data_IF_525473057275
#
_entry.id   IF_525473057275
#
_cell.length_a   1.000
_cell.length_b   1.000
_cell.length_c   1.000
_cell.angle_alpha   90.00
_cell.angle_beta   90.00
_cell.angle_gamma   90.00
#
_symmetry.space_group_name_H-M   'P 1'
#
loop_
_entity.id
_entity.type
_entity.pdbx_description
1 polymer ?
#
# COMPACT_ATOMS: atom_id res chain seq x y z
N UNK A 1 -23.08 -20.73 -7.82
CA UNK A 1 -21.66 -20.28 -7.87
C UNK A 1 -21.74 -19.46 -6.90
N UNK A 2 -20.85 -19.05 -5.95
CA UNK A 2 -20.98 -17.57 -5.34
C UNK A 2 -20.08 -17.10 -6.18
N UNK A 3 -20.44 -15.82 -6.97
CA UNK A 3 -19.82 -14.85 -7.76
C UNK A 3 -19.43 -13.88 -5.96
N UNK A 4 -18.12 -14.57 -6.06
CA UNK A 4 -17.70 -13.88 -4.99
C UNK A 4 -16.50 -12.90 -5.53
N UNK A 5 -16.99 -11.34 -5.50
CA UNK A 5 -16.49 -10.06 -5.40
C UNK A 5 -14.96 -10.25 -4.94
N UNK A 6 -14.14 -10.85 -5.68
CA UNK A 6 -12.45 -10.54 -4.66
C UNK A 6 -12.23 -9.32 -4.43
N UNK A 7 -11.97 -9.06 -3.13
CA UNK A 7 -11.22 -7.72 -2.70
C UNK A 7 -10.24 -7.32 -3.84
N UNK A 8 -9.94 -5.83 -3.50
CA UNK A 8 -9.20 -5.77 -4.38
C UNK A 8 -7.50 -5.87 -4.04
N UNK A 9 -7.33 -6.22 -2.52
CA UNK A 9 -6.14 -6.97 -2.01
C UNK A 9 -5.96 -7.82 -2.83
N UNK A 10 -7.08 -9.28 -2.75
CA UNK A 10 -7.17 -10.38 -3.22
C UNK A 10 -6.64 -10.55 -5.08
N UNK A 11 -7.68 -9.40 -5.46
CA UNK A 11 -6.81 -9.09 -7.05
C UNK A 11 -5.78 -8.75 -7.25
N UNK A 12 -5.13 -7.67 -6.28
CA UNK A 12 -3.53 -8.31 -6.37
C UNK A 12 -2.69 -8.73 -6.39
N UNK A 13 -3.09 -10.08 -5.33
CA UNK A 13 -2.18 -11.05 -5.05
C UNK A 13 -2.44 -12.33 -6.64
N UNK A 14 -3.81 -12.12 -7.19
CA UNK A 14 -3.97 -12.89 -8.27
C UNK A 14 -3.19 -12.15 -9.10
N UNK A 15 -3.21 -11.29 -9.28
CA UNK A 15 -2.44 -10.54 -10.78
C UNK A 15 -0.59 -10.85 -10.47
N UNK A 16 -0.23 -10.22 -9.69
CA UNK A 16 1.05 -10.72 -9.01
C UNK A 16 1.12 -12.28 -9.64
N UNK A 17 0.46 -12.97 -8.76
CA UNK A 17 0.67 -14.74 -9.54
C UNK A 17 0.60 -15.23 -10.34
N UNK A 18 -0.51 -13.97 -11.50
CA UNK A 18 -0.28 -14.91 -12.68
C UNK A 18 1.07 -14.24 -13.56
N UNK A 19 1.58 -13.15 -13.26
CA UNK A 19 3.08 -12.63 -13.95
C UNK A 19 3.68 -14.20 -14.29
N UNK A 20 4.34 -13.83 -15.48
CA UNK A 20 5.13 -14.61 -16.06
C UNK A 20 6.86 -15.10 -14.90
N UNK A 21 7.42 -13.23 -14.51
CA UNK A 21 8.30 -13.74 -13.75
C UNK A 21 8.06 -13.86 -12.12
N UNK A 22 8.45 -14.04 -11.40
CA UNK A 22 8.25 -14.02 -9.66
C UNK A 22 8.27 -12.43 -9.65
N UNK A 23 6.98 -11.97 -8.64
CA UNK A 23 6.71 -10.33 -8.03
C UNK A 23 7.11 -10.69 -6.78
N UNK A 24 7.54 -9.59 -6.21
CA UNK A 24 8.37 -8.72 -4.65
C UNK A 24 6.85 -8.10 -4.26
N UNK A 25 6.18 -7.74 -3.97
CA UNK A 25 5.31 -7.16 -3.33
C UNK A 25 5.39 -5.80 -2.47
N UNK A 26 5.62 -4.70 -2.58
CA UNK A 26 5.84 -3.56 -2.04
C UNK A 26 4.47 -3.06 -1.51
N UNK A 27 5.08 -2.87 -0.35
CA UNK A 27 3.80 -1.77 0.79
C UNK A 27 4.74 -1.20 1.32
N UNK A 28 4.21 0.20 1.11
CA UNK A 28 4.25 1.83 2.21
C UNK A 28 2.97 1.97 3.34
N UNK A 29 3.62 2.09 4.30
CA UNK A 29 2.04 2.12 5.48
C UNK A 29 2.45 3.97 5.33
N UNK A 30 1.06 4.59 5.76
CA UNK A 30 1.34 6.33 5.88
C UNK A 30 0.17 6.60 6.39
N UNK A 31 1.07 7.64 7.46
CA UNK A 31 0.27 8.44 8.48
C UNK A 31 -0.83 9.29 7.85
N UNK A 32 -1.74 9.81 8.16
CA UNK A 32 -2.39 10.47 7.56
C UNK A 32 -2.33 12.09 8.89
N UNK A 33 -1.97 13.08 8.35
CA UNK A 33 -1.91 14.19 9.06
C UNK A 33 -2.46 15.16 8.83
N UNK A 34 -2.96 15.99 9.77
CA UNK A 34 -3.79 17.25 9.60
C UNK A 34 -3.39 18.80 9.81
N UNK A 35 -2.80 19.43 9.28
CA UNK A 35 -2.35 21.00 9.50
C UNK A 35 -3.24 21.59 10.14
N UNK A 36 -1.91 22.04 11.66
CA UNK A 36 -2.93 23.02 12.64
C UNK A 36 -4.00 24.07 12.74
N UNK A 37 -3.69 24.71 11.29
CA UNK A 37 -4.10 25.71 11.15
C UNK A 37 -5.44 25.17 9.82
N UNK A 38 -5.49 23.87 9.89
CA UNK A 38 -6.65 23.41 8.76
C UNK A 38 -7.84 24.33 8.89
N UNK A 39 -8.75 24.58 8.48
CA UNK A 39 -9.99 25.23 8.32
C UNK A 39 -11.17 23.95 8.24
N UNK A 40 -12.55 24.15 8.65
CA UNK A 40 -13.49 23.64 8.74
C UNK A 40 -13.88 22.56 8.13
N UNK A 41 -13.56 23.03 6.56
CA UNK A 41 -13.64 22.17 5.47
C UNK A 41 -12.85 21.30 5.01
N UNK A 42 -11.73 21.54 5.12
CA UNK A 42 -10.06 20.79 5.53
C UNK A 42 -10.51 19.65 6.52
N UNK A 43 -10.46 20.08 7.28
CA UNK A 43 -10.60 19.28 8.48
C UNK A 43 -11.90 17.77 8.56
N UNK A 44 -13.21 18.82 7.42
CA UNK A 44 -14.35 17.27 7.25
C UNK A 44 -13.59 16.59 6.04
N UNK A 45 -12.96 16.82 5.49
CA UNK A 45 -12.30 16.28 4.73
C UNK A 45 -11.61 14.97 5.32
N UNK A 46 -10.60 15.64 5.77
CA UNK A 46 -9.82 14.46 6.47
C UNK A 46 -10.17 13.76 7.32
N UNK A 47 -11.14 14.27 8.13
CA UNK A 47 -12.76 13.00 8.73
C UNK A 47 -13.13 11.99 7.95
N UNK A 48 -13.25 12.56 6.64
CA UNK A 48 -13.67 11.95 5.36
C UNK A 48 -12.92 10.79 5.29
N UNK A 49 -11.76 10.89 5.52
CA UNK A 49 -10.45 10.01 4.76
C UNK A 49 -9.81 10.91 3.01
N UNK A 50 -10.31 12.35 3.17
CA UNK A 50 -9.79 12.86 1.94
C UNK A 50 -9.38 14.01 2.03
N UNK A 51 -8.12 13.93 2.13
CA UNK A 51 -6.94 15.15 1.62
C UNK A 51 -6.32 15.26 3.13
N UNK A 52 -5.29 16.36 3.94
CA UNK A 52 -4.21 15.30 4.70
C UNK A 52 -3.22 15.01 4.29
N UNK A 53 -1.40 15.65 4.69
CA UNK A 53 -0.64 14.97 4.32
C UNK A 53 -0.15 13.48 4.36
N UNK A 54 0.16 13.26 3.73
CA UNK A 54 0.45 11.54 3.89
C UNK A 54 2.24 11.50 4.66
N UNK A 55 2.67 10.78 5.26
CA UNK A 55 3.75 10.63 5.83
C UNK A 55 4.01 9.21 6.44
N UNK A 56 4.73 8.75 4.73
CA UNK A 56 5.45 7.63 5.18
C UNK A 56 6.33 6.72 6.78
N UNK A 57 5.36 5.91 7.24
CA UNK A 57 5.91 5.67 8.90
C UNK A 57 6.80 3.83 8.12
N UNK A 58 5.97 3.40 7.35
CA UNK A 58 7.30 2.04 7.09
C UNK A 58 6.64 1.75 5.72
N UNK A 59 7.40 0.63 5.61
CA UNK A 59 7.78 0.08 4.34
C UNK A 59 8.20 -1.40 4.15
N UNK A 60 7.28 -2.02 4.02
CA UNK A 60 7.84 -3.72 3.75
C UNK A 60 7.74 -4.27 2.42
N UNK A 61 8.27 -5.59 2.09
CA UNK A 61 8.73 -6.25 1.28
C UNK A 61 8.15 -7.79 1.54
N UNK A 62 7.53 -8.29 0.66
CA UNK A 62 6.57 -9.54 0.96
C UNK A 62 6.53 -10.40 -0.32
N UNK A 63 7.12 -11.89 -0.68
CA UNK A 63 6.87 -12.81 -1.59
C UNK A 63 5.45 -12.91 -1.52
N UNK A 64 4.60 -13.33 -2.71
CA UNK A 64 3.52 -14.17 -2.69
C UNK A 64 3.24 -15.18 -1.37
N UNK A 65 4.03 -16.09 -1.53
CA UNK A 65 3.83 -17.15 -0.31
C UNK A 65 3.72 -16.68 1.35
N UNK A 66 4.31 -15.30 1.30
CA UNK A 66 4.33 -14.63 2.69
C UNK A 66 3.11 -13.92 2.69
N UNK A 67 2.37 -13.79 1.91
CA UNK A 67 1.41 -12.92 2.21
C UNK A 67 0.10 -14.15 1.80
N UNK A 68 -0.86 -13.92 3.01
CA UNK A 68 -2.21 -14.54 3.07
C UNK A 68 -3.28 -13.43 2.51
N UNK A 69 -4.10 -12.80 3.38
CA UNK A 69 -4.62 -11.99 3.95
C UNK A 69 -4.29 -10.66 4.00
N UNK A 70 -5.25 -9.35 3.61
CA UNK A 70 -5.18 -8.31 4.11
C UNK A 70 -5.55 -8.29 5.56
N UNK A 71 -6.64 -8.45 6.34
CA UNK A 71 -6.67 -8.89 7.47
C UNK A 71 -5.38 -9.09 8.46
N UNK A 72 -4.88 -10.21 7.79
CA UNK A 72 -3.44 -10.68 8.46
C UNK A 72 -2.38 -10.02 8.39
N UNK A 73 -2.22 -9.18 7.04
CA UNK A 73 -1.19 -7.81 6.99
C UNK A 73 -1.73 -6.87 7.77
N UNK A 74 -2.72 -6.54 7.72
CA UNK A 74 -3.52 -5.41 9.27
C UNK A 74 -3.13 -5.76 10.96
N UNK A 75 -3.51 -7.31 11.33
CA UNK A 75 -3.08 -7.51 12.24
C UNK A 75 -1.57 -7.44 12.76
N UNK A 76 -0.80 -7.96 11.61
CA UNK A 76 1.08 -7.67 11.70
C UNK A 76 0.99 -6.37 11.97
N UNK A 77 0.85 -5.57 11.58
CA UNK A 77 0.90 -3.75 11.67
C UNK A 77 0.51 -3.37 12.92
N UNK A 78 -0.89 -4.06 13.18
CA UNK A 78 -1.42 -3.55 15.01
C UNK A 78 -0.25 -4.19 15.88
N UNK A 79 0.35 -5.73 15.44
CA UNK A 79 1.51 -5.95 16.87
C UNK A 79 2.64 -5.13 16.43
N UNK A 80 2.73 -4.41 15.61
CA UNK A 80 4.29 -3.91 15.41
C UNK A 80 3.82 -2.37 15.81
N UNK A 81 2.74 -2.18 16.30
CA UNK A 81 2.33 -0.63 16.71
C UNK A 81 2.78 0.32 15.65
N UNK A 82 2.50 0.39 14.14
CA UNK A 82 2.42 0.65 13.56
C UNK A 82 0.58 1.43 13.68
N UNK A 83 0.65 2.92 13.55
CA UNK A 83 -0.24 3.66 13.58
C UNK A 83 -0.23 4.24 12.26
N UNK A 84 -0.87 3.96 11.03
CA UNK A 84 -1.26 4.50 9.65
C UNK A 84 -2.94 4.11 9.51
N UNK A 85 -2.86 5.50 8.20
CA UNK A 85 -4.51 4.75 7.79
C UNK A 85 -4.26 4.65 6.29
N UNK A 86 -3.33 4.73 5.58
CA UNK A 86 -2.95 4.27 3.87
C UNK A 86 -2.18 3.12 3.95
N UNK A 87 -2.15 2.40 3.32
CA UNK A 87 -1.55 1.16 2.54
C UNK A 87 -1.15 1.18 1.16
N UNK A 88 -0.38 1.79 0.66
CA UNK A 88 0.58 2.09 -0.77
C UNK A 88 0.65 0.37 -1.11
N UNK A 89 0.22 0.00 -2.21
CA UNK A 89 0.99 -1.25 -2.75
C UNK A 89 1.25 -1.18 -4.22
N UNK A 90 2.38 -1.98 -4.89
CA UNK A 90 3.44 -2.14 -5.80
C UNK A 90 3.69 -3.35 -5.93
N UNK A 91 3.55 -4.30 -7.14
CA UNK A 91 4.48 -5.05 -7.64
C UNK A 91 5.57 -4.84 -8.54
N UNK A 92 6.76 -5.39 -8.01
CA UNK A 92 8.41 -5.38 -8.49
C UNK A 92 8.27 -6.52 -8.88
N UNK A 93 8.79 -6.59 -10.30
CA UNK A 93 8.94 -7.83 -10.97
C UNK A 93 10.40 -8.30 -11.48
N UNK A 94 10.82 -9.62 -10.84
CA UNK A 94 11.85 -10.27 -11.05
C UNK A 94 12.32 -10.41 -12.78
N UNK A 95 13.36 -11.15 -12.74
CA UNK A 95 14.33 -11.25 -14.59
C UNK A 95 14.67 -12.59 -14.45
N UNK A 96 13.82 -13.56 -15.49
CA UNK A 96 14.93 -15.02 -15.71
C UNK A 96 14.63 -15.83 -14.73
N UNK A 97 13.06 -15.68 -13.99
CA UNK A 97 12.29 -16.56 -13.59
C UNK A 97 13.10 -16.18 -11.72
N UNK A 98 14.06 -15.25 -11.95
CA UNK A 98 14.32 -14.63 -10.45
C UNK A 98 13.61 -13.92 -10.03
N UNK A 99 13.32 -14.01 -8.71
CA UNK A 99 13.20 -12.57 -7.98
C UNK A 99 13.70 -11.32 -8.14
N UNK A 100 13.44 -10.07 -7.90
CA UNK A 100 14.18 -8.84 -8.20
C UNK A 100 15.02 -9.22 -6.68
N UNK A 101 15.91 -8.61 -7.18
CA UNK A 101 17.61 -8.22 -6.16
C UNK A 101 17.28 -7.58 -5.23
N UNK A 102 17.91 -7.67 -3.84
CA UNK A 102 17.76 -6.75 -2.58
C UNK A 102 17.72 -5.16 -2.95
N UNK A 103 18.98 -5.37 -3.84
CA UNK A 103 19.03 -3.65 -4.04
C UNK A 103 18.30 -3.26 -4.90
N UNK A 104 17.29 -3.81 -5.87
CA UNK A 104 16.09 -3.02 -6.91
C UNK A 104 14.79 -3.13 -5.85
N UNK A 105 14.87 -4.19 -5.08
CA UNK A 105 13.81 -3.70 -3.96
C UNK A 105 13.86 -2.73 -3.11
N UNK A 106 15.09 -2.83 -2.50
CA UNK A 106 15.33 -1.16 -1.43
C UNK A 106 15.42 -0.08 -2.33
N UNK A 107 15.59 -0.03 -3.75
CA UNK A 107 15.59 1.15 -4.62
C UNK A 107 14.03 1.64 -4.80
N UNK A 108 13.15 0.12 -5.16
CA UNK A 108 11.95 0.50 -5.41
C UNK A 108 10.67 1.17 -4.12
N UNK A 109 11.11 0.25 -2.83
CA UNK A 109 10.26 0.91 -1.61
C UNK A 109 11.33 2.58 -1.41
N UNK A 110 12.80 2.78 -1.58
CA UNK A 110 13.08 4.26 -1.79
C UNK A 110 11.68 5.35 -2.60
N UNK A 111 11.53 4.88 -3.97
CA UNK A 111 11.34 5.64 -5.33
C UNK A 111 9.67 5.38 -4.38
N UNK A 112 8.91 4.42 -4.20
CA UNK A 112 7.95 4.80 -3.71
C UNK A 112 7.09 5.82 -2.38
N UNK A 113 8.42 5.62 -1.43
CA UNK A 113 8.39 6.52 0.05
C UNK A 113 8.35 8.10 -0.72
N UNK A 114 9.12 8.17 -1.45
CA UNK A 114 9.18 9.73 -2.04
C UNK A 114 8.15 9.89 -2.68
N UNK A 115 7.67 8.78 -3.57
CA UNK A 115 6.20 8.98 -4.17
C UNK A 115 5.40 9.30 -3.28
N UNK A 116 4.90 8.69 -2.33
CA UNK A 116 3.92 9.13 -0.91
C UNK A 116 3.76 10.63 -0.44
N UNK A 117 5.43 10.96 -0.14
CA UNK A 117 5.52 12.23 0.09
C UNK A 117 5.17 13.29 -0.60
N UNK A 118 5.65 13.27 -2.34
CA UNK A 118 5.25 14.02 -2.70
C UNK A 118 4.02 13.95 -3.26
N UNK A 119 3.39 13.28 -3.16
CA UNK A 119 1.90 13.19 -3.57
C UNK A 119 1.46 12.24 -4.81
N UNK A 120 2.67 12.22 -5.38
CA UNK A 120 3.22 11.43 -7.05
C UNK A 120 2.03 10.04 -6.61
N UNK A 121 1.28 9.48 -6.32
CA UNK A 121 0.40 8.07 -5.79
C UNK A 121 -0.06 7.39 -7.22
N UNK A 122 0.14 8.08 -8.14
CA UNK A 122 -0.37 7.28 -9.54
C UNK A 122 0.62 6.27 -9.84
N UNK A 123 0.35 4.84 -10.15
CA UNK A 123 0.72 3.49 -10.07
C UNK A 123 0.79 2.78 -9.06
N UNK A 124 0.03 3.20 -7.66
CA UNK A 124 0.36 2.60 -6.69
C UNK A 124 -1.36 2.23 -6.56
N UNK A 125 -1.41 0.92 -6.12
CA UNK A 125 -2.42 0.59 -5.34
C UNK A 125 -2.86 1.26 -3.98
N UNK A 126 -3.84 1.97 -3.26
CA UNK A 126 -4.15 2.78 -1.91
C UNK A 126 -5.10 1.92 -1.60
N UNK A 127 -5.01 1.34 -0.03
CA UNK A 127 -6.64 1.24 0.96
C UNK A 127 -6.11 1.26 2.54
N UNK A 128 -7.57 2.26 2.36
CA UNK A 128 -7.75 1.90 4.13
C UNK A 128 -7.33 0.56 4.69
N UNK A 129 -7.37 1.22 6.14
CA UNK A 129 -7.08 -0.01 7.44
C UNK A 129 -8.30 -0.68 7.08
N UNK A 130 -9.59 -0.79 6.78
CA UNK A 130 -11.00 -1.73 6.54
C UNK A 130 -10.43 -2.40 5.41
N UNK A 131 -9.31 -1.88 4.47
CA UNK A 131 -8.99 -2.89 2.52
C UNK A 131 -10.29 -2.00 1.50
N UNK A 132 -10.60 -1.19 1.70
CA UNK A 132 -11.38 0.26 0.96
C UNK A 132 -10.26 0.51 0.11
N UNK A 133 -10.59 0.93 -1.57
CA UNK A 133 -10.09 1.74 -2.19
C UNK A 133 -10.14 2.71 -1.72
N UNK A 134 -8.57 3.65 -1.93
CA UNK A 134 -8.81 5.01 -1.96
C UNK A 134 -8.21 5.44 -2.87
N UNK A 135 -8.92 6.69 -3.39
CA UNK A 135 -8.70 7.52 -5.04
C UNK A 135 -8.45 8.84 -4.36
N UNK A 136 -7.37 9.06 -4.76
CA UNK A 136 -6.58 10.68 -4.94
C UNK A 136 -6.93 11.06 -6.73
N UNK A 137 -7.22 12.36 -6.46
CA UNK A 137 -7.74 13.25 -7.60
C UNK A 137 -7.28 14.61 -7.63
#
# INVERSE_FOLDING_TARGET
MPSSSSSLFDQLLQAAAAQPEPQRLLFVFAEADLPGDADAAQRARFEAGQGGSLTPVACVEKSLPELSTFAALVAESRRASLLWRVMFAAGLSGANGQPPSPERIDSALEAMVEGVRSGAFGGYLALDTEGRPLRFG
#
